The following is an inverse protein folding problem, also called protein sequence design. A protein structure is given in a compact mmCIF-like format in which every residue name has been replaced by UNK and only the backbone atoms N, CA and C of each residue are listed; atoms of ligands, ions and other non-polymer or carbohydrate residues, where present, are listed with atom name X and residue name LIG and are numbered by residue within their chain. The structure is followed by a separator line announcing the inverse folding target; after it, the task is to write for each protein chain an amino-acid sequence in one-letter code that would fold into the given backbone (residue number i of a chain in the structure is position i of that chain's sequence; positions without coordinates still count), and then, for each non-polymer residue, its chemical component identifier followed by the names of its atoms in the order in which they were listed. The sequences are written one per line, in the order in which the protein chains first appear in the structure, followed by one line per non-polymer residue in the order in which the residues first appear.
data_IF_349187762088
#
_entry.id   IF_349187762088
#
_cell.length_a   1.000
_cell.length_b   1.000
_cell.length_c   1.000
_cell.angle_alpha   90.00
_cell.angle_beta   90.00
_cell.angle_gamma   90.00
#
_symmetry.space_group_name_H-M   'P 1'
#
loop_
_entity.id
_entity.type
_entity.pdbx_description
1 polymer ?
#
# COMPACT_ATOMS: atom_id res chain seq x y z
N UNK A 1 12.10 -9.63 -26.76
CA UNK A 1 11.38 -8.13 -26.09
C UNK A 1 10.12 -8.30 -25.04
N UNK A 2 11.28 -9.13 -24.31
CA UNK A 2 10.28 -9.70 -22.81
C UNK A 2 11.36 -8.83 -21.50
N UNK A 3 12.31 -8.32 -21.83
CA UNK A 3 12.96 -7.73 -21.23
C UNK A 3 12.63 -6.53 -20.30
N UNK A 4 11.93 -5.38 -21.13
CA UNK A 4 11.57 -4.61 -21.32
C UNK A 4 10.30 -4.19 -19.85
N UNK A 5 9.45 -5.37 -19.80
CA UNK A 5 8.61 -4.81 -18.75
C UNK A 5 9.17 -5.32 -17.20
N UNK A 6 9.89 -5.92 -17.11
CA UNK A 6 10.28 -6.38 -15.35
C UNK A 6 11.01 -5.19 -15.46
N UNK A 7 12.20 -4.77 -16.44
CA UNK A 7 13.06 -3.49 -16.12
C UNK A 7 12.20 -2.27 -15.95
N UNK A 8 11.40 -2.08 -16.26
CA UNK A 8 10.26 -0.77 -16.60
C UNK A 8 9.10 -0.82 -14.75
N UNK A 9 9.19 -2.41 -14.48
CA UNK A 9 8.37 -2.21 -13.26
C UNK A 9 9.58 -1.98 -12.40
N UNK A 10 10.67 -1.93 -12.89
CA UNK A 10 11.93 -1.54 -12.00
C UNK A 10 12.33 -0.26 -11.99
N UNK A 11 11.92 0.53 -12.91
CA UNK A 11 12.45 1.71 -13.50
C UNK A 11 11.01 2.81 -13.39
N UNK A 12 10.21 2.23 -13.15
CA UNK A 12 8.98 3.09 -12.85
C UNK A 12 9.95 3.96 -11.67
N UNK A 13 9.78 5.20 -11.41
CA UNK A 13 10.14 6.51 -11.07
C UNK A 13 9.58 5.97 -9.60
N UNK A 14 10.78 5.20 -8.80
CA UNK A 14 10.43 5.62 -7.37
C UNK A 14 10.80 7.11 -7.10
N UNK A 15 9.34 7.35 -7.63
CA UNK A 15 9.00 8.73 -7.20
C UNK A 15 9.62 8.80 -5.66
N UNK A 16 10.19 8.87 -5.17
CA UNK A 16 10.68 9.37 -4.09
C UNK A 16 9.06 10.37 -3.36
N UNK A 17 8.81 9.39 -2.41
CA UNK A 17 7.46 10.13 -1.73
C UNK A 17 7.68 11.27 -1.54
N UNK A 18 7.44 12.60 -2.87
CA UNK A 18 6.94 13.74 -2.46
C UNK A 18 5.78 13.75 -1.50
N UNK A 19 5.12 12.37 -1.46
CA UNK A 19 4.08 12.13 -0.38
C UNK A 19 4.42 11.48 0.61
N UNK A 20 6.17 11.37 1.44
CA UNK A 20 6.35 11.03 2.87
C UNK A 20 6.01 11.88 3.54
N UNK A 21 5.50 13.38 3.28
CA UNK A 21 5.33 14.59 3.71
C UNK A 21 3.62 14.24 4.06
N UNK A 22 2.99 14.21 3.00
CA UNK A 22 1.56 14.34 2.43
C UNK A 22 1.01 12.68 3.42
N UNK A 23 1.80 11.57 3.63
CA UNK A 23 1.30 10.11 4.32
C UNK A 23 1.77 10.23 5.77
N UNK A 24 2.34 11.64 6.00
CA UNK A 24 2.95 11.96 7.56
C UNK A 24 1.44 13.25 8.00
N UNK A 25 0.74 13.55 7.28
CA UNK A 25 0.05 15.03 7.38
C UNK A 25 -1.67 14.08 7.17
N UNK A 26 -2.63 14.41 7.76
CA UNK A 26 -3.83 14.04 8.05
C UNK A 26 -4.71 14.71 6.53
N UNK A 27 -4.03 15.74 5.97
CA UNK A 27 -4.46 16.01 4.70
C UNK A 27 -3.87 15.21 3.67
N UNK A 28 -2.74 14.62 3.31
CA UNK A 28 -2.08 14.11 2.08
C UNK A 28 -2.91 12.55 2.51
N UNK A 29 -3.08 11.92 3.86
CA UNK A 29 -3.61 10.89 3.70
C UNK A 29 -5.43 11.04 3.63
N UNK A 30 -5.76 12.14 3.90
CA UNK A 30 -7.14 12.38 2.91
C UNK A 30 -7.26 12.52 1.35
N UNK A 31 -6.15 13.29 1.11
CA UNK A 31 -5.67 13.20 -0.94
C UNK A 31 -5.28 11.64 -0.83
N UNK A 32 -4.78 11.21 -0.31
CA UNK A 32 -4.49 9.53 -1.09
C UNK A 32 -5.59 9.06 -1.01
N UNK A 33 -6.98 8.86 0.34
CA UNK A 33 -8.10 8.51 0.46
C UNK A 33 -9.08 8.81 -0.98
N UNK A 34 -8.80 10.34 -1.14
CA UNK A 34 -9.59 11.10 -2.20
C UNK A 34 -9.19 10.21 -3.89
N UNK A 35 -8.15 10.43 -3.86
CA UNK A 35 -6.98 9.31 -5.10
C UNK A 35 -8.18 8.15 -5.45
N UNK A 36 -7.83 7.37 -4.03
CA UNK A 36 -8.36 6.07 -4.03
C UNK A 36 -9.34 5.50 -4.57
N UNK A 37 -10.63 6.73 -4.05
CA UNK A 37 -11.88 6.45 -4.02
C UNK A 37 -12.16 6.60 -5.41
N UNK A 38 -11.86 7.90 -6.65
CA UNK A 38 -11.79 8.45 -7.16
C UNK A 38 -11.25 6.92 -8.67
N UNK A 39 -10.08 6.80 -8.10
CA UNK A 39 -10.20 5.53 -8.80
C UNK A 39 -11.09 4.02 -8.81
N UNK A 40 -11.49 4.13 -7.51
CA UNK A 40 -12.65 2.83 -7.55
C UNK A 40 -14.14 3.22 -8.20
N UNK A 41 -14.18 4.06 -7.94
CA UNK A 41 -15.51 4.88 -8.80
C UNK A 41 -15.18 4.66 -10.16
N UNK A 42 -14.13 4.83 -11.09
CA UNK A 42 -13.84 5.02 -12.19
C UNK A 42 -13.86 3.42 -12.58
N UNK A 43 -13.26 2.66 -12.25
CA UNK A 43 -13.34 1.01 -12.17
C UNK A 43 -14.45 0.70 -12.30
N UNK A 44 -15.66 0.72 -11.21
CA UNK A 44 -16.67 0.68 -11.31
C UNK A 44 -17.75 1.31 -12.45
N UNK A 45 -17.57 2.59 -13.12
CA UNK A 45 -17.94 3.12 -13.92
C UNK A 45 -17.91 2.66 -15.61
N UNK A 46 -16.12 2.18 -15.54
CA UNK A 46 -15.83 1.72 -17.05
C UNK A 46 -16.15 0.32 -16.98
N UNK A 47 -15.38 -0.45 -16.17
CA UNK A 47 -15.75 -1.83 -16.19
C UNK A 47 -17.07 -2.65 -16.18
N UNK A 48 -17.38 -2.08 -15.45
CA UNK A 48 -19.51 -2.40 -14.95
C UNK A 48 -20.11 -3.53 -16.37
N UNK A 49 -19.69 -3.03 -17.53
CA UNK A 49 -19.74 -3.01 -18.79
C UNK A 49 -19.21 -4.05 -19.94
N UNK A 50 -19.15 -5.19 -19.16
CA UNK A 50 -17.95 -6.07 -20.68
C UNK A 50 -17.10 -6.32 -19.79
N UNK A 51 -16.71 -6.23 -19.14
CA UNK A 51 -15.38 -6.35 -18.38
C UNK A 51 -15.34 -7.12 -16.72
N UNK A 52 -16.63 -7.66 -16.88
CA UNK A 52 -17.02 -8.27 -14.70
C UNK A 52 -15.74 -8.91 -14.90
N UNK A 53 -15.27 -9.41 -15.00
CA UNK A 53 -13.80 -10.69 -14.80
C UNK A 53 -12.70 -9.25 -14.19
N UNK A 54 -12.17 -8.40 -14.97
CA UNK A 54 -11.41 -7.08 -14.98
C UNK A 54 -12.03 -6.29 -13.65
N UNK A 55 -13.13 -6.15 -13.25
CA UNK A 55 -13.39 -5.30 -12.22
C UNK A 55 -13.56 -6.19 -11.18
N UNK A 56 -13.74 -7.67 -11.10
CA UNK A 56 -13.97 -8.27 -9.57
C UNK A 56 -12.07 -8.18 -9.59
N UNK A 57 -11.48 -8.61 -10.06
CA UNK A 57 -9.89 -8.51 -9.79
C UNK A 57 -9.83 -7.24 -9.34
N UNK A 58 -9.69 -6.11 -9.99
CA UNK A 58 -9.86 -4.74 -9.00
C UNK A 58 -10.39 -4.39 -7.79
N UNK A 59 -11.36 -5.22 -7.75
CA UNK A 59 -12.03 -4.99 -6.64
C UNK A 59 -11.49 -6.35 -5.39
N UNK A 60 -10.99 -7.41 -5.74
CA UNK A 60 -10.56 -8.43 -5.33
C UNK A 60 -9.11 -7.73 -4.70
N UNK A 61 -8.29 -7.14 -5.36
CA UNK A 61 -7.12 -6.43 -5.11
C UNK A 61 -6.91 -5.28 -4.54
N UNK A 62 -8.26 -4.30 -4.66
CA UNK A 62 -8.07 -3.42 -3.52
C UNK A 62 -8.62 -3.79 -1.95
N UNK A 63 -9.76 -4.76 -1.93
CA UNK A 63 -9.87 -5.36 -0.41
C UNK A 63 -8.71 -6.24 0.21
N UNK A 64 -7.98 -7.24 -0.92
CA UNK A 64 -6.56 -7.33 -0.43
C UNK A 64 -5.66 -6.62 0.09
N UNK A 65 -5.69 -5.47 -0.88
CA UNK A 65 -4.65 -4.63 -0.39
C UNK A 65 -5.06 -3.84 1.03
N UNK A 66 -5.93 -3.33 1.25
CA UNK A 66 -7.02 -2.65 2.42
C UNK A 66 -6.70 -3.70 3.71
N UNK A 67 -7.03 -5.00 3.43
CA UNK A 67 -7.08 -5.68 4.53
C UNK A 67 -5.84 -6.45 4.76
N UNK A 68 -4.56 -6.29 4.27
CA UNK A 68 -3.35 -6.74 4.12
C UNK A 68 -2.48 -5.45 5.23
N UNK A 69 -2.79 -4.32 4.75
CA UNK A 69 -2.50 -2.95 5.06
C UNK A 69 -2.88 -3.38 6.28
N UNK A 70 -4.18 -3.57 6.86
CA UNK A 70 -5.30 -2.99 8.38
C UNK A 70 -4.37 -4.05 9.33
N UNK A 71 -4.49 -5.51 8.68
CA UNK A 71 -3.63 -6.10 9.15
C UNK A 71 -2.05 -6.69 10.18
N UNK A 72 -1.39 -5.61 9.08
CA UNK A 72 0.11 -5.64 9.72
C UNK A 72 0.27 -4.35 11.03
N UNK A 73 -1.09 -3.08 10.99
CA UNK A 73 -1.05 -2.33 11.60
C UNK A 73 -1.24 -3.13 13.00
N UNK A 74 -2.20 -4.06 12.91
CA UNK A 74 -2.61 -4.56 14.21
C UNK A 74 -1.40 -5.73 14.74
N UNK A 75 -0.97 -6.13 13.83
CA UNK A 75 0.31 -6.75 13.92
C UNK A 75 1.76 -6.16 14.85
N UNK A 76 2.01 -5.02 14.08
CA UNK A 76 2.69 -4.04 14.63
C UNK A 76 2.43 -3.65 15.97
N UNK A 77 1.21 -3.38 16.20
CA UNK A 77 0.56 -3.14 17.46
C UNK A 77 1.07 -4.11 18.55
N UNK A 78 0.45 -5.50 18.69
CA UNK A 78 0.76 -6.50 19.11
C UNK A 78 2.16 -6.78 19.59
N UNK A 79 3.02 -7.08 18.41
CA UNK A 79 4.45 -7.19 18.88
C UNK A 79 5.31 -5.33 19.45
N UNK A 80 4.42 -4.39 19.51
CA UNK A 80 4.72 -3.36 20.26
C UNK A 80 4.34 -3.35 21.75
N UNK A 81 3.34 -4.21 21.91
CA UNK A 81 2.83 -4.30 23.16
C UNK A 81 3.63 -5.29 23.71
N UNK A 82 3.97 -6.42 23.30
CA UNK A 82 4.84 -7.67 23.60
C UNK A 82 5.97 -7.56 24.17
N UNK A 83 6.88 -6.97 23.27
CA UNK A 83 7.64 -6.02 23.14
C UNK A 83 8.26 -5.20 25.01
N UNK A 84 7.11 -4.40 25.20
CA UNK A 84 6.43 -3.84 26.48
C UNK A 84 6.22 -4.46 27.45
N UNK A 85 5.87 -5.90 27.30
CA UNK A 85 5.24 -6.81 28.20
C UNK A 85 6.74 -7.26 29.16
N UNK A 86 7.62 -7.88 27.98
CA UNK A 86 8.89 -8.22 28.27
C UNK A 86 10.08 -7.48 28.67
N UNK A 87 10.24 -6.06 28.19
CA UNK A 87 10.97 -4.76 28.84
C UNK A 87 10.90 -4.68 30.41
N UNK A 88 9.23 -4.61 30.45
CA UNK A 88 8.50 -4.27 32.18
C UNK A 88 8.98 -5.64 32.97
N UNK A 89 9.19 -6.89 32.52
CA UNK A 89 9.55 -8.03 33.49
C UNK A 89 10.90 -8.44 33.52
N UNK A 90 12.07 -7.51 32.27
CA UNK A 90 13.27 -7.81 32.43
C UNK A 90 13.78 -6.74 33.99
N UNK A 91 14.96 -7.07 34.66
CA UNK A 91 15.11 -6.54 35.92
C UNK A 91 16.47 -5.45 35.44
N UNK A 92 16.32 -4.44 34.55
CA UNK A 92 16.81 -3.31 34.31
C UNK A 92 17.23 -2.79 35.86
N UNK A 93 18.23 -1.73 35.60
CA UNK A 93 18.20 -0.93 36.34
C UNK A 93 17.83 0.35 36.71
N UNK A 94 16.66 0.89 35.29
CA UNK A 94 15.60 1.97 35.57
C UNK A 94 14.96 2.23 35.88
N UNK A 95 14.09 3.52 36.10
CA UNK A 95 12.94 3.74 36.28
C UNK A 95 11.82 3.00 35.78
N UNK A 96 11.03 2.41 36.21
CA UNK A 96 9.62 2.19 35.49
C UNK A 96 8.86 2.99 34.61
N UNK A 97 9.09 4.44 34.93
CA UNK A 97 8.21 5.09 34.07
C UNK A 97 9.05 5.78 32.50
N UNK A 98 10.47 5.76 33.02
CA UNK A 98 11.50 6.17 32.19
C UNK A 98 11.71 5.05 31.28
N UNK A 99 11.59 3.69 31.47
CA UNK A 99 11.10 2.33 30.50
C UNK A 99 10.23 2.77 29.58
N UNK A 100 9.08 2.74 30.05
CA UNK A 100 7.43 3.00 29.18
C UNK A 100 8.09 4.22 28.42
N UNK A 101 8.29 5.31 28.33
CA UNK A 101 8.74 6.64 27.83
C UNK A 101 9.78 6.09 26.86
N UNK A 102 10.94 5.71 26.90
CA UNK A 102 11.55 4.88 26.10
C UNK A 102 11.41 4.12 25.25
N UNK A 103 10.31 3.34 25.54
CA UNK A 103 10.00 2.03 24.55
C UNK A 103 9.12 2.62 23.64
N UNK A 104 8.18 3.60 24.64
CA UNK A 104 7.08 4.36 23.19
C UNK A 104 8.20 4.70 22.36
N UNK A 105 8.63 6.03 22.61
CA UNK A 105 9.15 6.94 21.95
C UNK A 105 10.03 5.77 20.66
N UNK A 106 10.74 4.75 21.07
CA UNK A 106 11.59 4.08 20.17
C UNK A 106 10.33 2.97 19.47
N UNK A 107 9.43 2.82 19.89
CA UNK A 107 8.11 2.14 18.95
C UNK A 107 7.28 3.03 18.32
N UNK A 108 7.33 4.64 18.45
CA UNK A 108 7.14 5.38 17.78
C UNK A 108 7.57 6.00 16.54
N UNK A 109 9.31 6.03 16.72
CA UNK A 109 10.15 6.07 16.09
C UNK A 109 10.30 5.16 14.76
N UNK A 110 10.26 3.61 15.30
CA UNK A 110 10.18 2.86 14.41
C UNK A 110 8.66 2.40 13.27
N UNK A 111 7.12 2.93 13.87
CA UNK A 111 6.35 3.51 13.52
C UNK A 111 6.82 3.81 11.78
N UNK A 112 7.38 5.33 11.76
CA UNK A 112 7.40 6.01 11.19
C UNK A 112 8.37 5.15 9.77
N UNK A 113 9.45 4.25 10.13
CA UNK A 113 9.56 3.83 8.61
C UNK A 113 8.90 2.27 8.05
N UNK A 114 8.09 1.65 9.19
CA UNK A 114 6.95 0.46 9.33
C UNK A 114 6.65 0.74 8.56
N UNK A 115 5.62 1.73 8.31
CA UNK A 115 3.87 2.14 7.68
C UNK A 115 4.40 2.36 6.15
N UNK A 116 5.70 3.12 5.42
CA UNK A 116 5.78 3.17 4.37
C UNK A 116 6.15 1.52 3.70
N UNK A 117 6.84 1.06 4.24
CA UNK A 117 7.52 0.06 3.51
C UNK A 117 6.22 -1.18 3.83
N UNK A 118 5.61 -1.06 4.35
CA UNK A 118 4.46 -2.19 4.89
C UNK A 118 3.58 -2.04 4.13
N UNK A 119 3.52 -0.78 3.51
CA UNK A 119 2.40 -0.50 2.47
C UNK A 119 2.98 -0.84 1.29
N UNK A 120 4.36 -0.72 0.78
CA UNK A 120 4.58 -0.91 -0.39
C UNK A 120 4.54 -2.42 -0.50
N UNK A 121 5.04 -2.94 0.80
CA UNK A 121 5.03 -4.27 0.35
C UNK A 121 3.75 -4.85 0.05
N UNK A 122 2.92 -4.46 0.70
CA UNK A 122 0.94 -4.59 0.50
C UNK A 122 0.99 -4.73 -1.24
N UNK A 123 1.33 -3.33 -1.57
CA UNK A 123 0.50 -3.18 -2.60
C UNK A 123 1.80 -3.81 -3.98
N UNK A 124 3.14 -4.15 -3.42
CA UNK A 124 4.01 -4.69 -4.91
C UNK A 124 3.82 -6.19 -4.94
N UNK A 125 3.90 -6.53 -3.58
CA UNK A 125 4.41 -8.18 -3.51
C UNK A 125 2.60 -9.12 -2.97
N UNK A 126 2.08 -8.03 -2.23
CA UNK A 126 0.91 -9.27 -1.68
C UNK A 126 -0.25 -8.91 -2.13
N UNK A 127 -0.39 -7.95 -2.56
CA UNK A 127 -2.11 -7.38 -3.75
C UNK A 127 -1.22 -6.58 -4.73
N UNK A 128 -0.50 -6.99 -5.64
CA UNK A 128 -0.06 -6.34 -6.92
C UNK A 128 -0.93 -5.73 -8.25
N UNK A 129 -2.31 -6.35 -8.33
CA UNK A 129 -3.70 -6.56 -8.37
C UNK A 129 -4.14 -4.66 -8.89
N UNK A 130 -4.24 -4.23 -7.44
CA UNK A 130 -4.40 -2.75 -6.89
C UNK A 130 -3.18 -1.90 -7.65
N UNK A 131 -2.27 -2.27 -7.68
CA UNK A 131 -0.92 -1.12 -7.68
C UNK A 131 -1.17 -1.49 -9.62
N UNK A 132 -1.16 -2.58 -9.76
CA UNK A 132 -1.21 -2.56 -11.73
C UNK A 132 -2.31 -1.61 -12.23
N UNK A 133 -3.17 -1.42 -11.67
CA UNK A 133 -4.84 -0.82 -12.20
C UNK A 133 -4.31 0.96 -11.95
N UNK A 134 -3.56 0.71 -10.07
CA UNK A 134 -3.74 2.46 -9.81
C UNK A 134 -2.38 3.17 -10.71
N UNK A 135 -1.67 2.66 -11.41
CA UNK A 135 -0.45 2.53 -12.13
C UNK A 135 -1.21 3.05 -13.56
N UNK A 136 -2.13 2.13 -14.32
CA UNK A 136 -2.66 2.01 -15.67
C UNK A 136 -3.44 3.43 -15.13
N UNK A 137 -4.38 3.65 -14.27
CA UNK A 137 -5.05 4.75 -14.31
C UNK A 137 -4.67 6.26 -14.13
N UNK A 138 -3.34 6.05 -13.58
CA UNK A 138 -2.62 7.68 -13.50
C UNK A 138 -1.84 7.71 -15.05
N UNK A 139 -1.69 6.83 -15.65
CA UNK A 139 -0.80 7.09 -16.60
C UNK A 139 -1.81 7.09 -18.64
N UNK A 140 -3.07 6.42 -18.15
CA UNK A 140 -4.13 6.03 -19.03
C UNK A 140 -4.18 7.57 -19.99
N UNK A 141 -4.41 8.66 -19.47
CA UNK A 141 -4.45 10.03 -20.53
C UNK A 141 -3.20 10.50 -20.99
N UNK A 142 -1.90 10.47 -20.14
CA UNK A 142 -0.68 11.41 -20.98
C UNK A 142 -0.10 9.90 -21.82
N UNK A 143 -0.48 8.50 -21.95
CA UNK A 143 0.33 7.74 -23.01
C UNK A 143 -0.46 7.23 -23.62
N UNK A 144 -2.00 6.89 -23.74
CA UNK A 144 -3.01 6.40 -24.26
C UNK A 144 -2.80 5.08 -24.04
N UNK A 145 -2.88 4.62 -23.27
CA UNK A 145 -3.13 3.37 -22.72
C UNK A 145 -4.18 2.73 -23.04
N UNK A 146 -4.18 1.62 -23.49
CA UNK A 146 -5.27 0.71 -23.89
C UNK A 146 -5.77 0.02 -23.01
N UNK A 147 -7.06 -0.66 -22.64
CA UNK A 147 -7.50 -1.41 -21.74
C UNK A 147 -6.87 -3.08 -22.12
N UNK A 148 -6.45 -2.72 -23.61
CA UNK A 148 -5.47 -4.22 -23.33
C UNK A 148 -4.20 -4.21 -22.56
N UNK A 149 -3.52 -3.14 -22.61
CA UNK A 149 -2.55 -3.05 -21.43
C UNK A 149 -2.96 -3.36 -20.45
N UNK A 150 -3.92 -2.98 -19.44
CA UNK A 150 -4.22 -3.43 -18.53
C UNK A 150 -4.74 -5.01 -18.51
N UNK A 151 -5.10 -5.64 -19.26
CA UNK A 151 -5.59 -6.89 -19.06
C UNK A 151 -4.49 -7.48 -19.19
N UNK A 152 -3.30 -7.51 -19.94
CA UNK A 152 -1.83 -8.05 -20.24
C UNK A 152 -1.00 -7.85 -18.64
N UNK A 153 -1.21 -6.92 -17.91
CA UNK A 153 -0.52 -6.53 -16.55
C UNK A 153 -1.31 -6.88 -15.69
N UNK A 154 -2.67 -7.29 -15.91
CA UNK A 154 -3.30 -8.23 -14.84
C UNK A 154 -3.62 -9.42 -15.33
N UNK A 155 -3.00 -9.98 -16.44
CA UNK A 155 -2.70 -11.70 -16.72
C UNK A 155 -3.95 -12.40 -16.85
N UNK A 156 -5.31 -11.59 -17.21
CA UNK A 156 -6.54 -11.43 -17.37
C UNK A 156 -6.55 -11.71 -19.06
N UNK A 157 -7.54 -13.03 -19.11
CA UNK A 157 -8.16 -13.26 -20.14
C UNK A 157 -9.07 -12.30 -21.13
N UNK A 158 -8.91 -11.96 -22.30
CA UNK A 158 -9.94 -10.95 -22.61
C UNK A 158 -11.30 -12.03 -22.93
N UNK A 159 -12.91 -11.61 -22.29
CA UNK A 159 -14.24 -12.02 -23.45
C UNK A 159 -13.91 -11.53 -24.55
#
# INVERSE_FOLDING_TARGET
MDHDFYEWAFDAPLRTPDGFSEAATAAGVAASVAERNEMMAFALRTFSRGHGQLLDRIVSGYEKAKKLQLRGMIAYAAVAVVALVIMLVLPLSMDVELRVILWLSIAGLLFIPFIPLWILLCNHVLAPDWNSYATWYRRRDRKGLGFEDLYRAMGVTRP
#
